data_IF_568410074533
#
_entry.id   IF_568410074533
#
_cell.length_a   1.000
_cell.length_b   1.000
_cell.length_c   1.000
_cell.angle_alpha   90.00
_cell.angle_beta   90.00
_cell.angle_gamma   90.00
#
_symmetry.space_group_name_H-M   'P 1'
#
loop_
_entity.id
_entity.type
_entity.pdbx_description
1 polymer ?
#
# COMPACT_ATOMS: atom_id res chain seq x y z
N UNK A 1 13.25 7.58 -14.93
CA UNK A 1 14.30 6.25 -14.43
C UNK A 1 13.37 5.32 -14.74
N UNK A 2 14.04 4.35 -15.91
CA UNK A 2 13.73 3.16 -16.00
C UNK A 2 12.54 2.76 -17.48
N UNK A 3 12.49 4.02 -17.99
CA UNK A 3 11.19 4.47 -18.51
C UNK A 3 11.55 5.60 -19.53
N UNK A 4 11.85 6.44 -19.72
CA UNK A 4 12.27 7.59 -20.84
C UNK A 4 13.63 7.46 -20.91
N UNK A 5 14.22 7.59 -19.72
CA UNK A 5 16.33 7.10 -19.67
C UNK A 5 16.30 5.78 -19.06
N UNK A 6 18.29 5.40 -19.02
CA UNK A 6 18.61 3.89 -18.49
C UNK A 6 17.67 4.06 -17.09
N UNK A 7 17.42 3.12 -16.38
CA UNK A 7 16.95 2.32 -15.20
C UNK A 7 18.34 1.93 -13.99
N UNK A 8 17.48 1.54 -12.88
CA UNK A 8 18.67 1.27 -11.69
C UNK A 8 19.24 -0.37 -12.29
N UNK A 9 18.82 -0.88 -12.74
CA UNK A 9 19.36 -2.08 -12.86
C UNK A 9 21.09 -1.95 -13.65
N UNK A 10 21.66 -1.21 -13.12
CA UNK A 10 23.30 -1.06 -13.61
C UNK A 10 24.04 -0.75 -12.43
N UNK A 11 25.25 -0.71 -12.53
CA UNK A 11 26.33 -0.65 -11.75
C UNK A 11 26.36 1.32 -10.92
N UNK A 12 26.29 2.21 -12.26
CA UNK A 12 25.86 3.32 -12.33
C UNK A 12 24.50 3.90 -13.11
N UNK A 13 23.96 4.90 -12.14
CA UNK A 13 23.09 5.70 -12.44
C UNK A 13 23.15 7.31 -12.44
N UNK A 14 22.66 8.07 -13.47
CA UNK A 14 22.86 9.44 -13.73
C UNK A 14 21.26 9.73 -13.36
N UNK A 15 21.53 10.49 -12.61
CA UNK A 15 19.69 11.57 -12.21
C UNK A 15 20.31 13.22 -11.84
N UNK A 16 19.30 13.91 -12.19
CA UNK A 16 19.26 14.89 -12.11
C UNK A 16 19.58 15.32 -10.28
N UNK A 17 20.74 15.86 -9.74
CA UNK A 17 20.98 16.24 -8.69
C UNK A 17 20.09 16.85 -7.09
N UNK A 18 18.88 17.79 -8.32
CA UNK A 18 17.69 18.21 -7.77
C UNK A 18 16.22 16.59 -7.48
N UNK A 19 17.20 15.80 -7.81
CA UNK A 19 15.80 14.27 -7.61
C UNK A 19 16.61 13.24 -6.20
N UNK A 20 17.14 13.94 -5.83
CA UNK A 20 18.11 13.50 -4.76
C UNK A 20 18.08 13.72 -3.25
N UNK A 21 17.32 12.72 -2.35
CA UNK A 21 16.78 12.77 -1.29
C UNK A 21 17.95 12.09 -0.26
N UNK A 22 18.49 13.01 0.69
CA UNK A 22 19.64 12.93 1.70
C UNK A 22 18.78 12.00 2.58
N UNK A 23 18.94 10.83 2.77
CA UNK A 23 18.39 10.06 4.23
C UNK A 23 18.94 9.96 5.07
N UNK A 24 18.61 9.77 6.77
CA UNK A 24 19.15 9.43 7.97
C UNK A 24 19.68 8.08 7.21
N UNK A 25 21.50 8.26 7.93
CA UNK A 25 22.18 6.96 7.48
C UNK A 25 21.90 5.43 8.38
N UNK A 26 21.17 5.88 9.75
CA UNK A 26 20.91 4.52 10.20
C UNK A 26 19.89 4.13 9.94
N UNK A 27 19.08 4.81 8.74
CA UNK A 27 18.17 3.80 8.13
C UNK A 27 18.74 2.55 7.47
N UNK A 28 18.31 1.23 7.69
CA UNK A 28 18.93 -0.07 7.22
C UNK A 28 18.52 0.16 5.39
N UNK A 29 19.66 -0.13 4.79
CA UNK A 29 19.54 -0.01 2.71
C UNK A 29 18.49 -0.62 2.51
N UNK A 30 17.99 -2.04 3.01
CA UNK A 30 17.04 -2.80 2.70
C UNK A 30 15.48 -2.09 2.52
N UNK A 31 15.51 -1.17 3.79
CA UNK A 31 14.37 -0.10 4.12
C UNK A 31 14.60 0.62 2.80
N UNK A 32 15.19 1.17 2.50
CA UNK A 32 16.11 2.33 1.77
C UNK A 32 16.12 2.01 0.33
N UNK A 33 16.07 0.98 0.06
CA UNK A 33 15.56 0.48 -1.14
C UNK A 33 14.07 0.27 -1.48
N UNK A 34 13.54 0.24 -1.02
CA UNK A 34 11.75 0.47 -1.21
C UNK A 34 11.09 1.59 -0.68
N UNK A 35 11.89 2.54 -0.46
CA UNK A 35 11.12 3.71 -0.43
C UNK A 35 10.45 4.24 -1.41
N UNK A 36 10.33 4.05 -2.73
CA UNK A 36 9.80 4.07 -3.85
C UNK A 36 8.21 4.00 -3.26
N UNK A 37 8.01 2.04 -3.35
CA UNK A 37 6.46 1.60 -2.98
C UNK A 37 6.07 2.41 -1.48
N UNK A 38 7.08 2.39 -0.53
CA UNK A 38 6.71 3.16 0.81
C UNK A 38 5.69 4.76 0.39
N UNK A 39 6.77 5.16 -0.38
CA UNK A 39 6.37 6.86 -0.84
C UNK A 39 4.75 6.60 -1.01
N UNK A 40 4.66 5.40 -2.15
CA UNK A 40 3.08 5.34 -2.28
C UNK A 40 2.08 5.09 -1.41
N UNK A 41 2.55 4.28 0.13
CA UNK A 41 1.45 3.85 0.82
C UNK A 41 1.71 5.13 1.38
N UNK A 42 2.42 5.79 1.80
CA UNK A 42 2.50 7.20 2.89
C UNK A 42 1.67 8.69 2.38
N UNK A 43 1.63 8.65 0.91
CA UNK A 43 1.23 9.53 0.04
C UNK A 43 -0.41 9.45 0.05
N UNK A 44 -0.98 7.45 0.10
CA UNK A 44 -2.10 7.15 -0.33
C UNK A 44 -2.88 7.20 1.64
N UNK A 45 -1.88 7.04 2.27
CA UNK A 45 -2.52 6.54 4.13
C UNK A 45 -2.51 8.31 4.42
N UNK A 46 -1.86 8.94 4.14
CA UNK A 46 -2.18 10.57 4.36
C UNK A 46 -2.87 11.15 3.90
N UNK A 47 -3.51 10.48 2.64
CA UNK A 47 -4.35 11.45 1.76
C UNK A 47 -5.78 12.22 2.52
N UNK A 48 -6.35 11.59 3.32
CA UNK A 48 -7.24 11.93 4.10
C UNK A 48 -6.75 11.87 5.92
N UNK A 49 -7.96 12.61 7.11
CA UNK A 49 -7.55 12.09 7.83
C UNK A 49 -7.99 10.70 8.45
N UNK A 50 -7.25 10.41 8.96
CA UNK A 50 -7.52 8.82 9.41
C UNK A 50 -7.54 8.57 10.77
N UNK A 51 -7.24 9.47 11.90
CA UNK A 51 -7.58 9.23 13.20
C UNK A 51 -8.36 9.02 13.69
N UNK A 52 -9.06 8.15 14.54
CA UNK A 52 -10.24 7.50 14.78
C UNK A 52 -11.07 6.83 14.35
N UNK A 53 -10.74 7.20 12.54
CA UNK A 53 -11.36 6.53 11.58
C UNK A 53 -11.94 4.72 11.47
N UNK A 54 -12.29 4.40 10.58
CA UNK A 54 -12.84 2.91 10.48
C UNK A 54 -11.60 2.96 8.54
N UNK A 55 -10.78 2.13 8.43
CA UNK A 55 -9.89 2.24 7.33
C UNK A 55 -10.18 0.59 6.45
N UNK A 56 -10.62 0.69 5.15
CA UNK A 56 -10.89 -0.34 4.07
C UNK A 56 -9.50 -0.22 3.03
N UNK A 57 -8.88 -1.28 3.58
CA UNK A 57 -7.61 -1.05 2.47
C UNK A 57 -7.81 -2.27 1.29
N UNK A 58 -7.99 -2.32 -0.13
CA UNK A 58 -8.34 -3.38 -0.36
C UNK A 58 -7.17 -3.38 -1.55
N UNK A 59 -6.79 -5.02 -1.46
CA UNK A 59 -5.30 -5.32 -1.79
C UNK A 59 -4.09 -5.46 -0.88
N UNK A 60 -3.85 -6.58 0.27
CA UNK A 60 -2.47 -6.86 0.45
C UNK A 60 -1.79 -6.98 -0.21
N UNK A 61 -1.05 -6.23 -1.28
CA UNK A 61 -0.06 -6.09 -1.62
C UNK A 61 0.95 -5.56 -0.50
N UNK A 62 2.71 -5.44 -1.29
CA UNK A 62 3.68 -4.44 0.11
C UNK A 62 3.00 -2.85 0.10
N UNK A 63 2.19 -2.33 -0.72
CA UNK A 63 1.97 -1.30 -0.48
C UNK A 63 0.85 -0.92 0.15
N UNK A 64 -0.24 -1.98 -0.25
CA UNK A 64 -1.55 -1.96 0.92
C UNK A 64 -0.97 -2.23 2.40
N UNK A 65 -0.16 -3.64 2.48
CA UNK A 65 0.60 -3.67 3.96
C UNK A 65 1.04 -2.63 4.83
N UNK A 66 2.05 -1.74 4.04
CA UNK A 66 2.90 -0.52 4.12
C UNK A 66 2.01 0.65 4.51
N UNK A 67 0.67 0.72 3.97
CA UNK A 67 -0.43 1.64 3.97
C UNK A 67 -1.34 1.56 5.41
N UNK A 68 -1.30 -0.32 5.25
CA UNK A 68 -1.83 -0.33 7.26
C UNK A 68 -1.04 0.14 8.31
N UNK A 69 0.49 -0.45 8.20
CA UNK A 69 1.08 0.57 9.31
C UNK A 69 1.41 1.98 9.42
N UNK A 70 1.26 2.54 8.09
CA UNK A 70 1.10 4.53 8.31
C UNK A 70 -0.25 4.46 8.82
N UNK A 71 -1.42 4.02 8.58
CA UNK A 71 -2.87 4.07 9.15
C UNK A 71 -3.08 3.92 10.52
N UNK A 72 -2.18 2.78 11.42
CA UNK A 72 -2.35 2.60 12.17
C UNK A 72 -1.25 3.63 13.50
N UNK A 73 -0.09 3.59 12.84
CA UNK A 73 0.82 4.80 13.23
C UNK A 73 -0.20 6.53 13.08
N UNK A 74 -0.76 6.26 12.29
CA UNK A 74 -1.64 7.56 12.68
C UNK A 74 -2.96 7.61 12.99
N UNK A 75 -3.34 6.50 13.63
CA UNK A 75 -4.44 6.74 14.93
C UNK A 75 -5.71 6.26 14.53
N UNK A 76 -5.63 5.23 13.10
CA UNK A 76 -7.03 4.40 12.83
C UNK A 76 -7.37 3.50 13.43
N UNK A 77 -9.10 3.78 13.99
CA UNK A 77 -9.41 2.77 14.62
C UNK A 77 -9.61 1.60 14.56
N UNK A 78 -10.09 1.20 13.63
CA UNK A 78 -10.24 -0.47 12.86
C UNK A 78 -9.30 0.23 11.39
N UNK A 79 -8.68 -1.47 11.13
CA UNK A 79 -8.06 -1.07 9.53
C UNK A 79 -8.49 -2.80 8.83
N UNK A 80 -9.13 -2.85 8.00
CA UNK A 80 -9.32 -3.88 7.29
C UNK A 80 -9.01 -3.88 6.03
N UNK A 81 -8.35 -5.35 6.27
CA UNK A 81 -7.31 -5.23 4.29
C UNK A 81 -7.75 -6.44 3.97
N UNK A 82 -7.69 -6.52 2.67
CA UNK A 82 -8.76 -7.52 1.93
C UNK A 82 -8.11 -8.05 1.06
N UNK A 83 -7.71 -9.63 0.30
CA UNK A 83 -7.50 -9.90 -1.07
C UNK A 83 -7.99 -11.35 -0.73
N UNK A 84 -7.18 -11.82 -2.07
CA UNK A 84 -7.71 -13.60 -2.27
C UNK A 84 -6.58 -13.77 -2.50
N UNK A 85 -5.38 -13.43 -2.18
CA UNK A 85 -4.06 -14.28 -1.98
C UNK A 85 -3.84 -14.75 -0.49
N UNK A 86 -3.90 -16.02 -0.28
CA UNK A 86 -3.78 -16.24 1.65
C UNK A 86 -2.26 -15.75 2.19
N UNK A 87 -1.35 -15.84 1.31
CA UNK A 87 0.22 -15.80 1.53
C UNK A 87 0.05 -14.76 1.93
N UNK A 88 -0.50 -13.46 0.80
CA UNK A 88 -0.53 -11.80 1.15
C UNK A 88 -1.38 -11.69 2.31
N UNK A 89 -2.55 -12.37 2.86
CA UNK A 89 -3.30 -12.17 3.85
C UNK A 89 -2.40 -12.23 5.26
N UNK A 90 -2.13 -13.46 5.08
CA UNK A 90 -0.93 -14.32 6.69
C UNK A 90 0.17 -13.22 6.54
N UNK A 91 0.84 -12.67 5.77
CA UNK A 91 1.72 -11.39 5.56
C UNK A 91 1.28 -10.16 6.24
N UNK A 92 0.08 -9.81 5.76
CA UNK A 92 -0.31 -9.10 6.17
C UNK A 92 -0.54 -8.87 7.83
N UNK A 93 -1.20 -10.14 8.29
CA UNK A 93 -1.41 -10.83 9.97
C UNK A 93 -0.18 -10.78 10.48
N UNK A 94 0.88 -11.16 10.16
CA UNK A 94 2.33 -10.97 10.99
C UNK A 94 2.61 -9.93 11.19
N UNK A 95 2.78 -8.64 10.13
CA UNK A 95 2.68 -7.06 10.31
C UNK A 95 2.13 -6.80 11.82
N UNK A 96 1.20 -7.12 12.31
CA UNK A 96 0.25 -7.04 12.94
C UNK A 96 -0.62 -5.44 13.22
N UNK A 97 -0.28 -4.73 12.48
CA UNK A 97 -0.80 -2.84 12.04
C UNK A 97 -2.34 -3.35 11.40
N UNK A 98 -3.18 -4.11 11.39
CA UNK A 98 -4.32 -4.43 10.66
C UNK A 98 -5.25 -5.17 12.11
N UNK A 99 -6.50 -4.93 11.90
CA UNK A 99 -7.58 -5.39 12.71
C UNK A 99 -8.22 -6.73 12.38
N UNK A 100 -8.10 -6.98 11.11
CA UNK A 100 -8.79 -8.45 10.27
C UNK A 100 -8.59 -8.35 8.63
N UNK A 101 -7.25 -9.11 8.71
CA UNK A 101 -7.47 -9.67 7.24
C UNK A 101 -8.16 -10.97 6.58
N UNK A 102 -9.35 -9.82 5.81
CA UNK A 102 -10.14 -10.62 4.79
C UNK A 102 -10.24 -11.56 3.58
N UNK A 103 -10.22 -12.78 3.64
CA UNK A 103 -10.10 -12.88 2.10
C UNK A 103 -11.69 -12.90 1.43
N UNK A 104 -12.00 -11.93 1.04
CA UNK A 104 -12.91 -11.28 0.04
C UNK A 104 -13.75 -12.65 -0.81
N UNK A 105 -13.43 -13.67 -1.14
CA UNK A 105 -13.81 -14.82 -1.62
C UNK A 105 -14.42 -15.78 -0.61
N UNK A 106 -14.12 -15.71 0.43
CA UNK A 106 -14.92 -16.71 2.19
C UNK A 106 -15.65 -15.68 2.93
N UNK A 107 -15.51 -14.32 3.16
CA UNK A 107 -15.74 -13.44 4.12
C UNK A 107 -16.68 -12.21 2.81
N UNK A 108 -17.95 -12.17 3.77
CA UNK A 108 -18.38 -10.95 3.70
C UNK A 108 -17.93 -9.76 4.58
N UNK A 109 -17.77 -8.35 3.95
CA UNK A 109 -17.45 -7.07 4.78
C UNK A 109 -18.34 -6.86 5.73
N UNK A 110 -19.53 -6.75 5.30
CA UNK A 110 -20.60 -7.19 6.26
C UNK A 110 -20.59 -7.48 7.36
N UNK A 111 -20.16 -8.90 7.44
CA UNK A 111 -20.15 -9.40 8.75
C UNK A 111 -18.86 -8.70 9.40
N UNK A 112 -17.85 -8.73 9.07
CA UNK A 112 -16.86 -8.06 9.36
C UNK A 112 -17.31 -6.61 10.21
N UNK A 113 -17.74 -5.50 9.65
CA UNK A 113 -17.95 -4.39 10.37
C UNK A 113 -19.14 -4.68 11.63
N UNK A 114 -19.91 -5.79 11.55
CA UNK A 114 -20.47 -6.32 12.65
C UNK A 114 -19.94 -6.66 13.76
N UNK A 115 -19.09 -7.67 13.00
CA UNK A 115 -17.72 -8.11 13.82
C UNK A 115 -16.75 -7.13 14.90
N UNK A 116 -16.78 -5.82 14.29
CA UNK A 116 -15.77 -4.59 14.80
C UNK A 116 -16.62 -3.76 15.51
N UNK A 117 -18.16 -4.24 15.43
CA UNK A 117 -19.09 -3.26 16.03
C UNK A 117 -19.35 -1.71 15.25
N UNK A 118 -19.04 -1.69 13.71
CA UNK A 118 -19.38 -0.43 12.94
C UNK A 118 -20.64 -0.63 12.33
N UNK A 119 -21.44 0.74 12.38
CA UNK A 119 -22.68 0.49 12.12
C UNK A 119 -23.12 1.07 11.06
N UNK A 120 -22.06 1.50 9.97
CA UNK A 120 -22.51 1.93 8.57
C UNK A 120 -21.53 1.95 7.87
N UNK A 121 -20.52 1.54 7.90
CA UNK A 121 -19.10 0.84 6.77
C UNK A 121 -18.15 2.25 7.28
N UNK A 122 -17.30 1.92 6.30
CA UNK A 122 -15.86 1.99 6.43
C UNK A 122 -15.91 3.91 6.55
N UNK A 123 -15.24 4.57 6.89
CA UNK A 123 -15.20 6.33 6.97
C UNK A 123 -13.98 6.59 5.81
N UNK A 124 -12.35 5.54 5.68
CA UNK A 124 -11.55 6.19 4.86
C UNK A 124 -11.40 4.47 3.86
N UNK A 125 -11.20 4.60 2.65
CA UNK A 125 -11.04 3.61 1.76
C UNK A 125 -9.85 3.72 1.19
N UNK A 126 -8.39 3.10 1.30
CA UNK A 126 -7.38 2.86 0.06
C UNK A 126 -7.67 1.86 -0.76
N UNK A 127 -8.05 2.06 -2.29
CA UNK A 127 -7.46 1.36 -3.14
C UNK A 127 -6.22 0.93 -3.51
N UNK A 128 -6.03 -0.01 -3.52
CA UNK A 128 -4.50 -0.29 -3.56
C UNK A 128 -4.28 -1.80 -4.51
N UNK A 129 -5.51 -2.42 -5.10
CA UNK A 129 -5.55 -3.16 -5.60
C UNK A 129 -5.73 -2.80 -7.31
N UNK A 130 -6.27 -2.33 -8.09
CA UNK A 130 -6.26 -2.13 -9.36
C UNK A 130 -7.50 -3.04 -9.99
N UNK A 131 -8.00 -3.73 -8.92
CA UNK A 131 -9.14 -4.50 -9.66
C UNK A 131 -10.90 -3.99 -9.63
N UNK A 132 -11.21 -3.83 -10.70
CA UNK A 132 -12.76 -3.70 -10.61
C UNK A 132 -13.62 -4.07 -9.53
N UNK A 133 -13.35 -5.09 -9.70
CA UNK A 133 -14.43 -5.98 -8.62
C UNK A 133 -13.83 -5.36 -6.76
N UNK A 134 -12.92 -5.08 -6.67
CA UNK A 134 -12.20 -4.68 -5.25
C UNK A 134 -12.48 -3.10 -5.04
N UNK A 135 -12.42 -2.45 -6.22
CA UNK A 135 -12.99 -1.04 -5.88
C UNK A 135 -14.64 -0.90 -5.68
N UNK A 136 -15.49 -1.67 -6.61
CA UNK A 136 -17.40 -1.88 -6.40
C UNK A 136 -17.64 -2.17 -4.94
N UNK A 137 -17.03 -3.46 -4.43
CA UNK A 137 -16.68 -3.93 -3.18
C UNK A 137 -16.79 -3.01 -2.22
N UNK A 138 -15.56 -2.15 -2.07
CA UNK A 138 -15.16 -0.98 -1.60
C UNK A 138 -15.97 -0.09 -1.16
N UNK A 139 -16.81 0.68 -2.89
CA UNK A 139 -17.65 1.61 -2.51
C UNK A 139 -19.11 1.57 -2.27
N UNK A 140 -19.39 0.20 -2.14
CA UNK A 140 -20.50 -0.62 -1.45
C UNK A 140 -20.12 -0.95 0.13
N UNK A 141 -19.37 -0.78 0.48
CA UNK A 141 -18.99 -0.86 1.92
C UNK A 141 -18.51 0.39 2.85
N UNK A 142 -18.66 1.34 1.88
CA UNK A 142 -18.14 2.64 2.60
C UNK A 142 -19.47 3.51 3.39
N UNK A 143 -18.95 4.18 4.39
CA UNK A 143 -19.83 5.14 4.94
C UNK A 143 -20.75 6.48 4.25
N UNK A 144 -21.79 7.08 4.49
CA UNK A 144 -22.35 8.18 3.83
C UNK A 144 -21.19 9.43 4.35
N UNK A 145 -20.73 10.03 3.47
CA UNK A 145 -19.46 11.04 3.40
C UNK A 145 -17.84 10.27 3.39
N UNK A 146 -18.28 8.90 3.27
CA UNK A 146 -17.00 8.21 3.18
C UNK A 146 -15.53 8.69 1.85
N UNK A 147 -14.87 8.36 2.31
CA UNK A 147 -13.49 9.27 1.77
C UNK A 147 -12.05 7.95 0.88
N UNK A 148 -12.36 8.11 -0.41
CA UNK A 148 -11.61 6.63 -0.82
C UNK A 148 -10.31 7.52 -1.61
N UNK A 149 -9.05 6.99 -0.84
CA UNK A 149 -7.66 7.25 -1.76
C UNK A 149 -7.46 6.01 -2.86
N UNK A 150 -7.64 6.27 -4.49
CA UNK A 150 -7.49 5.37 -4.92
C UNK A 150 -6.02 5.40 -5.85
N UNK A 151 -5.26 4.26 -5.24
CA UNK A 151 -3.68 4.19 -6.13
C UNK A 151 -3.79 3.22 -6.89
N UNK A 152 -4.25 1.76 -6.98
CA UNK A 152 -4.72 1.12 -8.02
C UNK A 152 -5.23 1.46 -9.10
N UNK A 153 -4.23 0.85 -10.34
CA UNK A 153 -4.50 1.31 -11.47
C UNK A 153 -4.68 0.09 -12.35
N UNK A 154 -6.35 0.20 -12.48
CA UNK A 154 -7.15 -1.01 -13.60
C UNK A 154 -6.14 -1.12 -15.01
N UNK A 155 -6.22 -2.03 -15.25
CA UNK A 155 -5.62 -2.60 -16.60
C UNK A 155 -6.52 -2.38 -17.66
N UNK A 156 -7.79 -2.01 -17.31
CA UNK A 156 -8.97 -1.82 -18.35
C UNK A 156 -9.56 -0.54 -17.81
N UNK A 157 -10.53 -0.08 -18.84
CA UNK A 157 -12.04 0.36 -18.50
C UNK A 157 -12.87 -0.03 -17.68
N UNK A 158 -13.95 0.38 -16.81
CA UNK A 158 -14.62 -0.68 -16.04
C UNK A 158 -15.79 0.24 -15.66
N UNK A 159 -17.23 0.23 -15.54
CA UNK A 159 -18.13 0.67 -15.54
C UNK A 159 -18.04 1.14 -13.92
N UNK A 160 -18.55 2.54 -12.96
CA UNK A 160 -18.81 2.60 -11.55
C UNK A 160 -20.19 2.94 -11.21
N UNK A 161 -20.67 2.45 -10.24
CA UNK A 161 -22.02 2.88 -9.98
C UNK A 161 -21.96 4.18 -9.10
N UNK A 162 -21.94 5.14 -10.17
CA UNK A 162 -22.06 6.41 -9.91
C UNK A 162 -23.21 7.04 -8.68
N UNK A 163 -24.40 6.38 -9.01
CA UNK A 163 -25.54 6.24 -8.52
C UNK A 163 -25.17 6.84 -6.65
N UNK A 164 -24.43 5.10 -6.15
CA UNK A 164 -23.90 4.70 -5.06
C UNK A 164 -23.21 6.34 -4.65
N UNK A 165 -21.97 6.60 -5.62
CA UNK A 165 -20.70 7.57 -5.31
C UNK A 165 -21.62 8.90 -4.89
N UNK A 166 -22.71 9.35 -5.61
CA UNK A 166 -23.97 10.22 -5.47
C UNK A 166 -24.50 10.46 -4.25
N UNK A 167 -25.34 9.46 -4.15
CA UNK A 167 -26.38 9.15 -2.85
C UNK A 167 -25.74 9.07 -1.51
N UNK A 168 -24.27 8.69 -1.61
CA UNK A 168 -23.49 8.40 -0.57
C UNK A 168 -22.79 9.90 0.03
N UNK A 169 -22.43 10.58 -0.96
CA UNK A 169 -21.84 11.74 -0.68
C UNK A 169 -20.00 11.22 -0.72
N UNK A 170 -19.46 9.75 -1.91
CA UNK A 170 -18.15 9.83 -1.50
C UNK A 170 -17.05 11.14 -2.13
N UNK A 171 -16.25 10.86 -1.57
CA UNK A 171 -15.19 11.55 -2.14
C UNK A 171 -13.81 10.59 -2.71
N UNK A 172 -13.78 10.40 -3.98
CA UNK A 172 -12.48 9.44 -4.43
C UNK A 172 -11.75 10.48 -5.04
N UNK A 173 -10.46 10.42 -4.52
CA UNK A 173 -9.04 11.05 -4.92
C UNK A 173 -8.03 10.08 -5.36
N UNK A 174 -7.96 10.56 -6.96
CA UNK A 174 -6.52 9.70 -7.30
C UNK A 174 -5.24 10.09 -6.52
N UNK A 175 -4.45 8.74 -6.60
CA UNK A 175 -3.13 8.60 -6.33
C UNK A 175 -1.99 8.52 -6.97
N UNK A 176 -1.06 9.56 -7.24
CA UNK A 176 -0.43 8.92 -8.51
C UNK A 176 1.09 9.25 -7.51
N UNK A 177 2.06 8.37 -7.67
CA UNK A 177 3.60 8.50 -6.73
C UNK A 177 3.15 8.96 -5.68
N UNK A 178 4.26 9.91 -5.70
CA UNK A 178 4.50 10.56 -4.30
C UNK A 178 4.68 11.96 -4.22
N UNK A 179 4.55 12.76 -3.37
CA UNK A 179 5.27 14.57 -3.47
C UNK A 179 6.52 14.50 -3.38
N UNK A 180 7.04 14.99 -3.92
CA UNK A 180 8.80 15.12 -3.88
C UNK A 180 8.28 15.85 -2.70
N UNK A 181 10.04 15.43 -1.89
CA UNK A 181 9.92 16.22 -0.69
C UNK A 181 9.24 16.07 0.62
N UNK A 182 8.38 16.69 0.10
CA UNK A 182 6.90 16.44 1.83
C UNK A 182 6.68 14.59 1.74
N UNK A 183 6.72 14.09 0.89
CA UNK A 183 6.38 12.49 1.50
C UNK A 183 8.13 11.93 1.91
N UNK A 184 8.84 12.39 0.99
CA UNK A 184 10.33 11.69 1.58
C UNK A 184 10.60 12.31 3.17
N UNK A 185 10.13 13.63 3.33
CA UNK A 185 10.17 14.22 4.69
C UNK A 185 9.38 12.97 5.57
N UNK A 186 7.96 12.88 5.50
CA UNK A 186 7.33 12.55 6.00
C UNK A 186 7.53 10.46 6.25
N UNK A 187 8.21 10.00 5.43
CA UNK A 187 8.73 8.89 5.28
C UNK A 187 9.75 9.00 6.51
N UNK A 188 10.73 9.84 6.88
CA UNK A 188 11.80 9.74 7.24
C UNK A 188 11.43 9.67 8.97
N UNK A 189 10.48 10.50 8.85
CA UNK A 189 9.77 11.06 9.78
C UNK A 189 8.99 9.58 10.42
N UNK A 190 7.79 9.08 9.77
CA UNK A 190 7.47 7.68 9.92
C UNK A 190 8.77 6.51 10.21
N UNK A 191 9.66 6.42 10.24
CA UNK A 191 10.33 5.74 10.70
C UNK A 191 11.36 5.49 11.44
N UNK A 192 11.91 7.02 11.96
CA UNK A 192 11.98 7.70 13.43
C UNK A 192 11.06 7.62 14.36
N UNK A 193 10.08 7.23 14.01
CA UNK A 193 8.93 7.43 15.26
C UNK A 193 8.35 5.71 15.37
N UNK A 194 8.89 4.87 14.78
CA UNK A 194 8.85 3.50 14.97
C UNK A 194 8.26 2.92 14.20
N UNK A 195 7.78 3.41 13.14
CA UNK A 195 7.25 2.56 12.09
C UNK A 195 8.00 1.37 11.32
N UNK A 196 7.78 0.14 11.67
CA UNK A 196 8.36 -0.74 11.41
C UNK A 196 7.97 -1.47 9.77
N UNK A 197 8.44 -1.21 8.48
CA UNK A 197 8.01 -1.52 7.43
C UNK A 197 8.81 -3.15 6.87
N UNK A 198 10.31 -3.58 7.06
CA UNK A 198 11.46 -4.14 7.12
C UNK A 198 10.57 -5.75 7.03
N UNK A 199 9.79 -5.80 7.49
CA UNK A 199 8.97 -7.39 7.46
C UNK A 199 8.19 -7.60 6.07
N UNK A 200 8.16 -6.45 5.18
CA UNK A 200 7.50 -6.51 4.23
C UNK A 200 8.77 -7.19 2.51
N UNK A 201 9.79 -7.13 3.33
CA UNK A 201 11.13 -7.55 2.39
C UNK A 201 10.65 -9.02 2.70
N UNK A 202 10.23 -10.52 1.77
CA UNK A 202 10.34 -11.81 2.03
C UNK A 202 11.75 -12.43 1.20
N UNK A 203 12.07 -11.71 0.47
CA UNK A 203 13.06 -12.49 -0.47
C UNK A 203 14.02 -11.82 -0.66
N UNK A 204 15.00 -11.86 -0.60
CA UNK A 204 16.95 -11.37 -1.31
C UNK A 204 17.71 -12.34 -2.16
N UNK A 205 18.06 -11.90 -3.35
CA UNK A 205 18.93 -12.46 -4.15
C UNK A 205 19.93 -11.41 -4.68
N UNK A 206 21.27 -12.30 -4.99
CA UNK A 206 21.94 -11.94 -5.48
C UNK A 206 21.35 -10.98 -6.87
N UNK A 207 21.97 -9.67 -7.93
CA UNK A 207 21.50 -9.55 -8.72
C UNK A 207 21.74 -10.17 -9.57
N UNK A 208 22.83 -10.79 -9.97
CA UNK A 208 23.06 -12.48 -10.97
C UNK A 208 22.05 -13.34 -11.34
N UNK A 209 20.99 -13.34 -10.09
CA UNK A 209 19.95 -14.36 -10.06
C UNK A 209 18.53 -13.29 -10.05
N UNK A 210 18.42 -12.69 -10.36
CA UNK A 210 17.10 -11.51 -10.48
C UNK A 210 15.95 -12.25 -11.20
N UNK A 211 15.99 -13.38 -12.26
CA UNK A 211 15.28 -14.20 -12.98
C UNK A 211 14.15 -14.64 -11.66
N UNK A 212 15.02 -14.87 -10.68
CA UNK A 212 14.49 -15.91 -9.38
C UNK A 212 13.42 -14.69 -8.79
N UNK A 213 14.08 -13.44 -8.38
CA UNK A 213 13.29 -12.42 -8.17
C UNK A 213 11.91 -12.44 -8.88
N UNK A 214 12.01 -12.32 -10.23
CA UNK A 214 10.91 -11.60 -11.21
C UNK A 214 9.66 -12.91 -10.70
N UNK A 215 10.15 -14.29 -10.85
CA UNK A 215 9.56 -15.52 -10.69
C UNK A 215 8.80 -15.57 -9.64
N UNK A 216 9.30 -15.23 -8.19
CA UNK A 216 9.06 -14.75 -6.71
C UNK A 216 7.81 -13.98 -6.92
N UNK A 217 7.86 -12.57 -7.49
CA UNK A 217 7.22 -11.58 -7.95
C UNK A 217 5.78 -11.90 -8.88
N UNK A 218 5.93 -12.85 -9.57
CA UNK A 218 5.23 -13.58 -10.55
C UNK A 218 4.04 -14.31 -9.64
N UNK A 219 4.99 -15.01 -8.99
CA UNK A 219 3.79 -16.63 -8.42
C UNK A 219 3.09 -15.85 -7.19
N UNK A 220 2.95 -14.47 -6.67
CA UNK A 220 2.37 -13.69 -5.89
C UNK A 220 2.74 -14.02 -4.64
N UNK A 221 3.18 -15.06 -4.17
CA UNK A 221 4.00 -15.45 -3.11
C UNK A 221 4.74 -14.34 -2.59
N UNK A 222 5.16 -13.21 -2.54
CA UNK A 222 5.91 -13.19 -1.96
C UNK A 222 5.91 -11.03 -1.82
N UNK A 223 6.62 -10.61 -0.44
CA UNK A 223 6.33 -9.29 -0.48
C UNK A 223 7.00 -8.55 -1.22
N UNK A 224 8.18 -7.72 -1.33
CA UNK A 224 8.79 -7.19 -1.69
C UNK A 224 10.22 -8.09 -1.80
N UNK A 225 11.15 -7.64 -2.86
CA UNK A 225 12.25 -8.79 -3.40
C UNK A 225 13.03 -7.67 -3.23
N UNK A 226 14.38 -7.91 -2.80
CA UNK A 226 15.31 -6.91 -2.43
C UNK A 226 16.64 -7.69 -3.53
N UNK A 227 17.36 -7.20 -4.51
CA UNK A 227 18.44 -7.58 -5.52
C UNK A 227 19.43 -7.24 -4.39
N UNK A 228 20.80 -7.99 -4.18
CA UNK A 228 21.86 -7.42 -3.67
C UNK A 228 22.66 -7.03 -4.47
N UNK A 229 23.16 -6.24 -4.79
CA UNK A 229 24.88 -5.70 -5.76
C UNK A 229 25.72 -5.56 -4.96
N UNK A 230 26.22 -5.94 -3.56
CA UNK A 230 27.08 -6.06 -2.90
C UNK A 230 28.47 -6.84 -3.20
N UNK A 231 28.62 -7.44 -4.53
CA UNK A 231 29.34 -8.54 -4.94
C UNK A 231 30.02 -7.70 -5.96
N UNK A 232 29.88 -6.37 -6.44
CA UNK A 232 30.59 -6.25 -7.65
C UNK A 232 31.85 -5.22 -7.63
#
# INVERSE_FOLDING_TARGET
VGVNTNGGFAEYIAVPYTNIWKHNPEIDLEVAAIFDPFGNAVHTALAFEVFGEDVLITGAGPIGIMSAAVARHAGARHIVITDINPFRLELARKLGDISVAVNIKEQDLKVVQKELGMKEGFDVGFEMSGVPAAFTEMIANMFHGGRIALLGIPTQQFPIDWKTVVFNMLTIKGIYGRQMYETWYQMSVLLETGVDISPVITHRYSYRDFEHGFEAMRSGNCGKVILDWAEI
#
